data_IF_809662444721
#
_entry.id   IF_809662444721
#
_cell.length_a   1.000
_cell.length_b   1.000
_cell.length_c   1.000
_cell.angle_alpha   90.00
_cell.angle_beta   90.00
_cell.angle_gamma   90.00
#
_symmetry.space_group_name_H-M   'P 1'
#
loop_
_entity.id
_entity.type
_entity.pdbx_description
1 polymer ?
#
# COMPACT_ATOMS: atom_id res chain seq x y z
N UNK A 1 -3.49 -28.07 -20.78
CA UNK A 1 -3.63 -28.78 -20.26
C UNK A 1 -3.89 -28.67 -19.43
N UNK A 2 -4.27 -28.41 -19.64
CA UNK A 2 -4.45 -28.41 -19.00
C UNK A 2 -3.59 -28.22 -17.82
N UNK A 3 -2.83 -28.61 -18.11
CA UNK A 3 -1.86 -28.83 -17.80
C UNK A 3 -1.60 -27.82 -18.08
N UNK A 4 -1.32 -26.91 -18.89
CA UNK A 4 -1.23 -25.97 -19.32
C UNK A 4 -1.37 -24.73 -18.89
N UNK A 5 -0.99 -24.58 -17.85
CA UNK A 5 -1.37 -22.62 -17.53
C UNK A 5 -1.90 -22.24 -19.00
N UNK A 6 -2.68 -21.92 -18.91
CA UNK A 6 -3.24 -21.48 -20.54
C UNK A 6 -2.73 -19.77 -20.26
N UNK A 7 -2.28 -19.33 -21.10
CA UNK A 7 -1.70 -17.88 -21.50
C UNK A 7 -2.79 -17.18 -21.16
N UNK A 8 -4.10 -17.75 -21.34
CA UNK A 8 -4.85 -16.46 -21.39
C UNK A 8 -5.91 -16.26 -20.40
N UNK A 9 -5.20 -17.07 -19.10
CA UNK A 9 -5.73 -17.35 -17.58
C UNK A 9 -5.67 -15.79 -17.36
N UNK A 10 -6.96 -15.33 -16.55
CA UNK A 10 -6.71 -14.13 -16.32
C UNK A 10 -6.12 -14.20 -14.97
N UNK A 11 -5.30 -12.60 -14.86
CA UNK A 11 -4.68 -12.26 -14.05
C UNK A 11 -4.63 -12.82 -12.24
N UNK A 12 -6.62 -12.87 -12.36
CA UNK A 12 -6.48 -12.90 -10.38
C UNK A 12 -7.04 -14.64 -10.51
N UNK A 13 -6.83 -15.19 -11.35
CA UNK A 13 -6.61 -16.98 -11.49
C UNK A 13 -5.33 -17.11 -11.11
N UNK A 14 -4.25 -16.31 -11.23
CA UNK A 14 -3.17 -16.70 -10.59
C UNK A 14 -2.82 -16.12 -9.75
N UNK A 15 -3.70 -15.85 -8.39
CA UNK A 15 -3.22 -15.27 -7.64
C UNK A 15 -3.04 -16.47 -6.62
N UNK A 16 -1.59 -15.96 -5.75
CA UNK A 16 -0.82 -16.89 -5.01
C UNK A 16 -1.83 -18.10 -4.19
N UNK A 17 -1.41 -18.83 -3.42
CA UNK A 17 -1.95 -20.19 -2.71
C UNK A 17 -2.58 -19.02 -1.56
N UNK A 18 -0.93 -18.80 -1.25
CA UNK A 18 -1.43 -18.06 0.27
C UNK A 18 -1.37 -16.60 0.00
N UNK A 19 -2.06 -15.67 -0.27
CA UNK A 19 -1.93 -14.28 -0.23
C UNK A 19 -2.26 -13.39 0.33
N UNK A 20 -1.06 -12.58 0.48
CA UNK A 20 -0.81 -11.63 1.82
C UNK A 20 -2.01 -10.15 1.18
N UNK A 21 -2.29 -9.63 2.83
CA UNK A 21 -3.26 -8.57 1.94
C UNK A 21 -2.93 -7.58 1.27
N UNK A 22 -1.94 -7.28 0.52
CA UNK A 22 -1.45 -6.39 -0.48
C UNK A 22 -1.33 -7.10 -1.50
N UNK A 23 -1.83 -8.24 -1.99
CA UNK A 23 -2.54 -9.30 -2.59
C UNK A 23 -3.60 -8.83 -3.09
N UNK A 24 -4.31 -9.05 -1.84
CA UNK A 24 -5.85 -9.12 -1.89
C UNK A 24 -6.71 -7.60 -1.89
N UNK A 25 -5.65 -6.66 -1.74
CA UNK A 25 -6.16 -5.34 -2.01
C UNK A 25 -5.69 -5.02 -3.82
N UNK A 26 -4.86 -5.26 -3.88
CA UNK A 26 -4.94 -5.06 -5.67
C UNK A 26 -6.09 -6.54 -5.83
N UNK A 27 -6.07 -7.44 -5.91
CA UNK A 27 -7.60 -7.85 -6.40
C UNK A 27 -8.69 -7.08 -6.22
N UNK A 28 -8.78 -6.91 -5.14
CA UNK A 28 -10.40 -5.91 -5.21
C UNK A 28 -10.16 -4.56 -5.72
N UNK A 29 -8.92 -3.87 -6.09
CA UNK A 29 -9.00 -2.71 -6.91
C UNK A 29 -9.08 -3.07 -8.36
N UNK A 30 -8.48 -4.54 -8.75
CA UNK A 30 -8.19 -4.77 -10.56
C UNK A 30 -9.52 -4.84 -10.33
N UNK A 31 -10.80 -6.16 -10.04
CA UNK A 31 -12.32 -5.52 -9.99
C UNK A 31 -12.81 -4.80 -9.73
N UNK A 32 -12.20 -3.88 -9.45
CA UNK A 32 -13.46 -2.81 -9.53
C UNK A 32 -12.70 -1.55 -10.76
N UNK A 33 -12.02 -1.84 -11.54
CA UNK A 33 -10.85 -1.17 -12.53
C UNK A 33 -10.49 0.05 -12.00
N UNK A 34 -10.04 -0.26 -10.79
CA UNK A 34 -9.00 1.30 -10.92
C UNK A 34 -7.70 1.25 -11.66
N UNK A 35 -7.11 0.29 -11.51
CA UNK A 35 -6.26 0.00 -12.29
C UNK A 35 -6.14 0.54 -14.15
N UNK A 36 -7.52 0.17 -14.48
CA UNK A 36 -7.61 0.53 -15.78
C UNK A 36 -8.25 1.86 -16.02
N UNK A 37 -8.97 2.40 -14.81
CA UNK A 37 -9.83 4.05 -15.13
C UNK A 37 -9.35 4.60 -13.79
N UNK A 38 -8.46 4.62 -13.12
CA UNK A 38 -7.81 5.66 -11.98
C UNK A 38 -6.12 5.97 -12.70
N UNK A 39 -5.98 6.89 -11.39
CA UNK A 39 -4.63 7.91 -12.05
C UNK A 39 -3.76 7.90 -10.82
N UNK A 40 -2.46 8.65 -11.03
CA UNK A 40 -1.74 8.48 -9.64
C UNK A 40 -2.01 9.89 -9.32
N UNK A 41 -2.63 10.91 -9.57
CA UNK A 41 -2.87 12.49 -9.02
C UNK A 41 -4.00 12.03 -8.42
N UNK A 42 -5.33 11.33 -8.58
CA UNK A 42 -6.67 11.33 -7.39
C UNK A 42 -6.08 10.50 -6.24
N UNK A 43 -5.28 9.28 -6.99
CA UNK A 43 -4.63 8.30 -5.36
C UNK A 43 -3.92 8.87 -4.41
N UNK A 44 -3.37 9.66 -5.03
CA UNK A 44 -2.36 11.10 -4.51
C UNK A 44 -2.74 11.91 -3.56
N UNK A 45 -3.89 12.37 -4.54
CA UNK A 45 -4.66 13.35 -3.16
C UNK A 45 -5.81 12.41 -2.34
N UNK A 46 -6.25 11.55 -2.78
CA UNK A 46 -6.68 10.49 -1.42
C UNK A 46 -6.05 10.23 -0.49
N UNK A 47 -4.41 9.79 -0.97
CA UNK A 47 -3.56 9.93 0.10
C UNK A 47 -3.76 10.86 1.27
N UNK A 48 -3.40 11.98 0.76
CA UNK A 48 -3.18 13.28 1.37
C UNK A 48 -4.86 13.33 2.69
N UNK A 49 -6.10 12.93 1.66
CA UNK A 49 -7.11 13.24 2.09
C UNK A 49 -6.90 11.78 3.76
N UNK A 50 -6.74 10.54 3.33
CA UNK A 50 -6.36 9.68 4.87
C UNK A 50 -5.21 9.59 5.64
N UNK A 51 -4.38 10.16 5.45
CA UNK A 51 -3.63 11.05 6.36
C UNK A 51 -4.15 12.01 7.12
N UNK A 52 -4.51 13.23 6.66
CA UNK A 52 -5.60 14.08 7.46
C UNK A 52 -6.45 13.75 8.29
N UNK A 53 -7.15 12.42 8.02
CA UNK A 53 -8.19 11.85 8.75
C UNK A 53 -7.24 11.37 9.84
N UNK A 54 -6.66 10.45 9.48
CA UNK A 54 -5.54 9.79 10.83
C UNK A 54 -4.94 10.71 11.69
N UNK A 55 -4.41 12.01 11.09
CA UNK A 55 -3.86 12.90 11.95
C UNK A 55 -5.35 13.49 13.10
N UNK A 56 -6.45 13.39 12.56
CA UNK A 56 -7.47 13.66 13.55
C UNK A 56 -8.01 12.79 14.22
N UNK A 57 -7.48 11.75 14.07
CA UNK A 57 -8.24 10.82 15.32
C UNK A 57 -7.18 10.67 15.83
N UNK A 58 -5.96 10.52 15.81
CA UNK A 58 -4.86 10.68 17.01
C UNK A 58 -4.94 12.69 17.72
N UNK A 59 -5.49 13.32 17.19
CA UNK A 59 -6.04 14.32 17.93
C UNK A 59 -6.87 14.13 19.06
N UNK A 60 -8.05 13.33 18.90
CA UNK A 60 -9.34 13.17 19.30
C UNK A 60 -8.87 11.70 20.23
N UNK A 61 -8.07 11.21 19.89
CA UNK A 61 -7.61 9.73 20.67
C UNK A 61 -8.21 8.70 19.97
N UNK A 62 -8.65 9.19 19.01
CA UNK A 62 -10.08 7.83 18.55
C UNK A 62 -9.27 6.88 18.01
N UNK A 63 -9.62 5.36 18.91
CA UNK A 63 -8.73 4.34 18.33
C UNK A 63 -8.54 3.68 17.16
N UNK A 64 -10.48 3.40 17.24
CA UNK A 64 -10.75 3.18 15.83
C UNK A 64 -10.51 3.45 14.79
N UNK A 65 -10.48 5.26 14.41
CA UNK A 65 -10.22 6.11 13.66
C UNK A 65 -8.75 5.93 13.44
N UNK A 66 -7.86 5.65 13.70
CA UNK A 66 -6.37 5.77 14.17
C UNK A 66 -6.62 4.53 13.26
N UNK A 67 -7.15 2.88 13.61
CA UNK A 67 -6.26 2.05 12.73
C UNK A 67 -6.88 2.31 11.53
N UNK A 68 -8.17 2.26 11.68
CA UNK A 68 -8.79 2.27 10.35
C UNK A 68 -7.71 3.40 8.77
N UNK A 69 -7.29 4.72 9.51
CA UNK A 69 -6.79 5.55 9.38
C UNK A 69 -5.31 4.84 8.25
N UNK A 70 -4.88 4.34 9.12
CA UNK A 70 -3.37 3.34 8.70
C UNK A 70 -3.96 2.69 7.40
N UNK A 71 -4.47 1.71 7.92
CA UNK A 71 -5.12 0.78 7.37
C UNK A 71 -5.61 1.26 5.55
N UNK A 72 -6.52 2.54 5.64
CA UNK A 72 -6.94 3.01 4.59
C UNK A 72 -5.77 3.55 3.82
N UNK A 73 -4.95 3.99 4.86
CA UNK A 73 -3.56 4.71 4.12
C UNK A 73 -2.63 4.13 3.43
N UNK A 74 -2.40 2.51 4.07
CA UNK A 74 -1.72 1.65 2.88
C UNK A 74 -2.55 0.67 1.97
N UNK A 75 -3.86 0.55 2.12
CA UNK A 75 -4.50 0.64 0.51
C UNK A 75 -4.04 1.68 -0.33
N UNK A 76 -4.22 3.10 -0.56
CA UNK A 76 -3.99 3.94 -1.40
C UNK A 76 -2.65 3.91 -1.80
N UNK A 77 -1.75 4.18 -0.96
CA UNK A 77 -0.16 3.50 -1.04
C UNK A 77 -0.33 2.53 -2.03
N UNK A 78 -0.35 0.78 -1.98
CA UNK A 78 -0.66 -0.12 -2.16
C UNK A 78 -1.03 0.13 -4.10
N UNK A 79 -2.04 0.54 -4.06
CA UNK A 79 -2.69 1.39 -5.18
C UNK A 79 -1.88 2.32 -6.28
N UNK A 80 -1.67 3.26 -5.26
CA UNK A 80 -0.46 4.21 -5.74
C UNK A 80 0.71 3.48 -6.55
N UNK A 81 1.43 2.10 -6.15
CA UNK A 81 2.44 1.86 -6.44
C UNK A 81 2.07 1.28 -7.47
N UNK A 82 1.14 0.40 -7.77
CA UNK A 82 0.27 -0.72 -8.54
C UNK A 82 0.19 0.80 -10.15
N UNK A 83 -0.52 1.63 -9.77
CA UNK A 83 -0.96 2.42 -10.98
C UNK A 83 0.84 3.19 -11.21
N UNK A 84 1.88 3.50 -10.38
CA UNK A 84 3.23 3.69 -10.82
C UNK A 84 3.53 2.52 -11.67
N UNK A 85 3.09 1.51 -11.93
CA UNK A 85 4.22 0.28 -12.41
C UNK A 85 5.14 -0.71 -11.71
N UNK A 86 5.27 -0.18 -10.04
CA UNK A 86 5.60 -0.94 -8.99
C UNK A 86 4.88 -1.55 -8.03
N UNK A 87 4.97 -2.22 -7.45
CA UNK A 87 4.66 -3.60 -6.22
C UNK A 87 4.95 -2.46 -5.11
N UNK A 88 4.34 -2.55 -4.00
CA UNK A 88 4.23 -2.06 -2.78
C UNK A 88 5.30 -2.78 -2.20
N UNK A 89 5.21 -3.93 -2.17
CA UNK A 89 6.28 -5.02 -1.49
C UNK A 89 8.05 -4.47 -1.75
N UNK A 90 7.98 -3.97 -3.51
CA UNK A 90 9.14 -3.46 -3.95
C UNK A 90 9.71 -2.28 -2.94
N UNK A 91 8.76 -1.40 -2.70
CA UNK A 91 8.85 0.01 -2.44
C UNK A 91 9.49 0.09 -1.01
N UNK A 92 8.75 -1.02 -0.58
CA UNK A 92 8.92 -1.90 1.02
C UNK A 92 10.31 -2.09 1.34
N UNK A 93 10.60 -3.01 0.08
CA UNK A 93 12.31 -3.66 0.63
C UNK A 93 12.93 -2.83 -0.11
N UNK A 94 13.20 -1.25 -0.81
CA UNK A 94 14.05 -0.66 -0.80
C UNK A 94 14.02 0.38 0.21
N UNK A 95 12.84 0.65 0.83
CA UNK A 95 12.80 1.33 1.81
C UNK A 95 13.56 1.10 2.89
N UNK A 96 13.11 -0.36 3.50
CA UNK A 96 13.75 -0.84 4.33
C UNK A 96 15.60 -1.13 4.34
N UNK A 97 15.71 -1.66 3.33
CA UNK A 97 17.18 -1.77 2.70
C UNK A 97 17.99 -0.46 3.30
N UNK A 98 17.76 0.86 3.02
CA UNK A 98 18.61 1.96 3.05
C UNK A 98 18.44 2.26 5.22
N UNK A 99 17.34 2.36 5.29
CA UNK A 99 16.78 2.27 6.75
C UNK A 99 17.73 1.50 7.82
N UNK A 100 17.89 0.06 6.77
CA UNK A 100 18.33 -0.98 8.48
C UNK A 100 19.72 -0.53 8.38
N UNK A 101 20.23 0.19 7.68
CA UNK A 101 22.03 0.32 8.04
C UNK A 101 22.14 2.08 8.41
N UNK A 102 21.19 2.55 8.88
CA UNK A 102 21.46 3.87 9.42
C UNK A 102 21.67 3.89 10.76
N UNK A 103 22.54 4.67 11.06
CA UNK A 103 23.03 4.94 12.71
C UNK A 103 21.90 6.24 13.00
N UNK A 104 21.66 6.30 14.33
CA UNK A 104 21.10 7.54 14.82
C UNK A 104 20.54 7.40 15.98
N UNK A 105 19.61 8.08 16.51
CA UNK A 105 19.18 8.42 18.17
C UNK A 105 17.80 9.15 17.86
N UNK A 106 16.87 8.87 18.86
CA UNK A 106 15.63 9.11 18.65
C UNK A 106 15.58 10.75 19.47
N UNK A 107 15.05 12.01 18.86
CA UNK A 107 15.46 13.09 19.27
C UNK A 107 14.21 14.17 19.31
N UNK A 108 13.03 14.26 20.20
CA UNK A 108 11.53 14.64 19.93
C UNK A 108 10.77 14.07 19.36
N UNK A 109 10.79 12.96 19.71
CA UNK A 109 9.99 12.06 19.00
C UNK A 109 9.95 11.38 17.71
N UNK A 110 11.23 11.53 17.11
CA UNK A 110 11.59 10.85 15.43
C UNK A 110 13.04 10.24 15.47
N UNK A 111 13.26 9.40 14.94
CA UNK A 111 14.74 9.04 14.38
C UNK A 111 15.10 10.14 14.36
N UNK A 112 16.99 10.67 14.11
CA UNK A 112 17.53 11.56 13.71
C UNK A 112 19.05 11.27 13.39
N UNK A 113 18.95 10.46 12.35
CA UNK A 113 20.28 9.98 11.36
C UNK A 113 21.22 10.75 11.73
N UNK A 114 22.81 10.17 12.23
CA UNK A 114 23.73 10.75 12.27
C UNK A 114 24.30 11.61 10.70
#
# INVERSE_FOLDING_TARGET
DAKNPCVCEPEFARRPKHPSQFDLIREWADERGLYDKGDTKTQALKLVEEVGETCRAILKEDHDGITDGIGDAVVVLTNLAELHGVRIEHCIAMAYDEISSRTGKMVNGTFKKD
#
